data_IF_826727175112
#
_entry.id   IF_826727175112
#
_cell.length_a   1.000
_cell.length_b   1.000
_cell.length_c   1.000
_cell.angle_alpha   90.00
_cell.angle_beta   90.00
_cell.angle_gamma   90.00
#
_symmetry.space_group_name_H-M   'P 1'
#
loop_
_entity.id
_entity.type
_entity.pdbx_description
1 polymer ?
#
# COMPACT_ATOMS: atom_id res chain seq x y z
N UNK A 1 -16.12 30.71 -33.74
CA UNK A 1 -16.81 29.79 -32.16
C UNK A 1 -15.89 28.31 -32.32
N UNK A 2 -14.63 28.09 -32.54
CA UNK A 2 -13.76 26.63 -32.19
C UNK A 2 -13.29 26.65 -31.28
N UNK A 3 -13.39 26.61 -29.82
CA UNK A 3 -12.74 26.31 -29.15
C UNK A 3 -13.30 25.62 -27.60
N UNK A 4 -13.94 24.43 -27.60
CA UNK A 4 -14.66 23.68 -26.41
C UNK A 4 -14.27 22.18 -26.41
N UNK A 5 -14.08 21.35 -27.58
CA UNK A 5 -13.91 20.15 -27.64
C UNK A 5 -12.63 19.66 -27.13
N UNK A 6 -11.79 20.52 -27.22
CA UNK A 6 -10.24 20.28 -26.90
C UNK A 6 -9.89 19.72 -25.49
N UNK A 7 -10.43 21.13 -24.47
CA UNK A 7 -10.52 21.22 -23.22
C UNK A 7 -11.72 19.38 -22.88
N UNK A 8 -12.47 19.42 -23.41
CA UNK A 8 -12.98 17.97 -22.52
C UNK A 8 -12.66 16.88 -22.74
N UNK A 9 -11.61 16.96 -23.59
CA UNK A 9 -10.99 15.34 -24.18
C UNK A 9 -9.81 15.51 -23.48
N UNK A 10 -9.30 16.89 -23.26
CA UNK A 10 -7.89 16.82 -22.21
C UNK A 10 -8.10 16.26 -20.76
N UNK A 11 -9.52 17.00 -20.38
CA UNK A 11 -9.90 16.26 -18.61
C UNK A 11 -9.96 15.22 -18.54
N UNK A 12 -10.64 14.49 -19.70
CA UNK A 12 -10.77 13.20 -19.14
C UNK A 12 -10.04 11.89 -19.46
N UNK A 13 -8.54 12.66 -20.36
CA UNK A 13 -7.13 11.66 -20.22
C UNK A 13 -5.84 12.77 -19.14
N UNK A 14 -6.19 13.33 -18.73
CA UNK A 14 -5.09 13.92 -17.84
C UNK A 14 -4.52 13.30 -16.82
N UNK A 15 -6.17 12.28 -16.03
CA UNK A 15 -5.45 11.55 -14.97
C UNK A 15 -4.82 10.19 -15.19
N UNK A 16 -5.16 9.74 -16.72
CA UNK A 16 -4.17 8.51 -17.07
C UNK A 16 -3.16 8.40 -17.18
N UNK A 17 -2.22 9.29 -17.24
CA UNK A 17 -0.84 9.12 -17.10
C UNK A 17 -0.06 9.33 -16.01
N UNK A 18 -0.41 9.36 -14.75
CA UNK A 18 -0.21 9.15 -13.31
C UNK A 18 0.68 7.95 -13.06
N UNK A 19 1.53 7.82 -12.88
CA UNK A 19 2.84 6.63 -13.00
C UNK A 19 2.23 6.14 -11.76
N UNK A 20 1.93 4.85 -12.06
CA UNK A 20 1.51 3.57 -10.97
C UNK A 20 2.34 3.69 -9.69
N UNK A 21 3.49 4.42 -9.64
CA UNK A 21 4.57 4.39 -8.80
C UNK A 21 4.35 6.02 -7.91
N UNK A 22 4.04 6.48 -8.60
CA UNK A 22 3.27 7.88 -7.77
C UNK A 22 2.28 8.02 -7.20
N UNK A 23 1.38 7.15 -8.04
CA UNK A 23 0.16 6.58 -6.96
C UNK A 23 -0.07 5.79 -5.75
N UNK A 24 1.21 5.02 -5.65
CA UNK A 24 1.65 3.58 -5.27
C UNK A 24 2.12 4.37 -3.79
N UNK A 25 3.19 5.32 -3.98
CA UNK A 25 3.79 5.76 -3.04
C UNK A 25 2.20 7.01 -2.16
N UNK A 26 1.76 7.81 -2.89
CA UNK A 26 0.88 8.55 -2.48
C UNK A 26 -0.23 7.15 -1.25
N UNK A 27 -0.94 6.29 -2.12
CA UNK A 27 -1.43 5.32 -1.12
C UNK A 27 -0.56 4.98 0.62
N UNK A 28 0.71 4.64 0.44
CA UNK A 28 1.67 4.83 1.29
C UNK A 28 2.03 5.55 2.47
N UNK A 29 1.63 7.10 1.61
CA UNK A 29 1.47 8.53 2.64
C UNK A 29 0.21 8.38 3.24
N UNK A 30 -1.04 8.49 2.15
CA UNK A 30 -2.02 8.22 3.17
C UNK A 30 -2.21 7.27 4.09
N UNK A 31 -2.13 6.26 4.16
CA UNK A 31 -1.98 5.43 5.24
C UNK A 31 -1.28 5.45 6.05
N UNK A 32 -0.72 5.77 6.03
CA UNK A 32 0.55 6.43 7.58
C UNK A 32 -0.15 7.56 7.71
N UNK A 33 -0.93 8.87 7.51
CA UNK A 33 -1.62 9.75 8.31
C UNK A 33 -2.67 9.03 8.61
N UNK A 34 -3.13 7.71 8.36
CA UNK A 34 -4.51 7.66 8.86
C UNK A 34 -5.55 7.71 7.97
N UNK A 35 -5.54 8.05 7.00
CA UNK A 35 -6.54 8.27 5.69
C UNK A 35 -7.08 7.07 4.86
N UNK A 36 -7.53 6.71 5.70
CA UNK A 36 -8.02 4.86 4.79
C UNK A 36 -8.48 5.10 3.49
N UNK A 37 -9.34 5.88 3.72
CA UNK A 37 -10.31 6.17 2.01
C UNK A 37 -9.30 6.29 1.30
N UNK A 38 -8.51 7.42 1.47
CA UNK A 38 -7.87 8.11 0.54
C UNK A 38 -6.71 7.31 -0.14
N UNK A 39 -6.18 6.40 1.33
CA UNK A 39 -4.96 5.08 0.90
C UNK A 39 -5.42 4.32 -0.11
N UNK A 40 -7.19 3.69 0.04
CA UNK A 40 -7.60 2.84 -0.66
C UNK A 40 -8.06 3.65 -2.25
N UNK A 41 -8.24 4.84 -2.07
CA UNK A 41 -8.58 5.13 -4.14
C UNK A 41 -7.23 5.26 -4.80
N UNK A 42 -5.91 5.43 -3.78
CA UNK A 42 -5.01 5.76 -4.39
C UNK A 42 -4.06 3.93 -4.89
N UNK A 43 -4.51 3.49 -4.01
CA UNK A 43 -4.11 1.81 -4.09
C UNK A 43 -4.74 1.33 -5.62
N UNK A 44 -6.14 1.50 -5.09
CA UNK A 44 -7.05 1.04 -6.21
C UNK A 44 -6.88 1.98 -7.93
N UNK A 45 -5.96 2.91 -8.04
CA UNK A 45 -6.30 3.56 -8.79
C UNK A 45 -4.16 3.55 -9.47
N UNK A 46 -3.52 3.30 -8.51
CA UNK A 46 -1.84 2.90 -8.48
C UNK A 46 -2.16 1.22 -9.69
N UNK A 47 -3.40 0.36 -9.11
CA UNK A 47 -3.37 -0.92 -9.48
C UNK A 47 -4.09 -0.75 -11.57
N UNK A 48 -5.06 -0.20 -10.94
CA UNK A 48 -5.19 -0.04 -13.11
C UNK A 48 -4.13 1.07 -13.43
N UNK A 49 -3.02 1.52 -13.02
CA UNK A 49 -2.03 2.04 -13.85
C UNK A 49 -1.28 1.36 -14.19
N UNK A 50 -0.94 -0.22 -13.35
CA UNK A 50 -0.10 -1.06 -13.56
C UNK A 50 0.00 -2.33 -14.49
N UNK A 51 -2.03 -1.99 -14.35
CA UNK A 51 -2.45 -3.11 -15.33
C UNK A 51 -2.39 -2.61 -16.86
N UNK A 52 -2.58 -1.30 -17.04
CA UNK A 52 -2.20 -0.17 -18.19
C UNK A 52 -1.07 -0.89 -18.80
N UNK A 53 -0.53 -0.31 -17.93
CA UNK A 53 1.54 -1.07 -18.29
C UNK A 53 1.66 -2.37 -18.14
N UNK A 54 1.01 -2.96 -17.87
CA UNK A 54 1.37 -4.68 -17.97
C UNK A 54 2.72 -4.97 -16.60
N UNK A 55 2.60 -4.35 -15.91
CA UNK A 55 3.73 -4.23 -14.64
C UNK A 55 3.28 -5.22 -13.52
N UNK A 56 3.27 -6.38 -14.00
CA UNK A 56 2.84 -7.15 -12.95
C UNK A 56 4.14 -7.60 -11.58
N UNK A 57 4.76 -7.33 -11.63
CA UNK A 57 5.77 -7.10 -10.42
C UNK A 57 5.20 -6.12 -9.50
N UNK A 58 4.93 -4.98 -9.99
CA UNK A 58 5.22 -3.61 -9.15
C UNK A 58 3.84 -4.05 -8.97
N UNK A 59 2.48 -4.63 -9.60
CA UNK A 59 1.16 -4.61 -9.26
C UNK A 59 1.02 -5.61 -8.30
N UNK A 60 2.24 -7.14 -8.20
CA UNK A 60 2.22 -7.92 -6.65
C UNK A 60 2.66 -7.20 -5.74
N UNK A 61 3.73 -6.78 -6.10
CA UNK A 61 4.33 -5.69 -4.73
C UNK A 61 2.61 -4.62 -4.28
N UNK A 62 2.09 -3.96 -5.18
CA UNK A 62 1.09 -2.71 -4.69
C UNK A 62 0.02 -3.88 -4.00
N UNK A 63 -0.58 -5.07 -3.92
CA UNK A 63 -1.07 -6.01 -3.37
C UNK A 63 -0.71 -6.65 -1.76
N UNK A 64 0.07 -6.68 -1.66
CA UNK A 64 1.01 -6.86 -0.50
C UNK A 64 0.86 -6.03 0.28
N UNK A 65 0.93 -4.35 -0.22
CA UNK A 65 1.48 -3.39 0.82
C UNK A 65 -0.55 -2.72 0.56
N UNK A 66 -0.95 -3.04 -0.04
CA UNK A 66 -2.67 -2.99 0.47
C UNK A 66 -2.97 -3.63 1.43
N UNK A 67 -2.54 -4.92 1.54
CA UNK A 67 -2.89 -5.91 2.56
C UNK A 67 -2.65 -5.31 3.99
N UNK A 68 -1.29 -5.08 3.93
CA UNK A 68 -0.26 -4.96 5.13
C UNK A 68 -1.18 -3.72 5.63
N UNK A 69 -1.21 -2.62 5.24
CA UNK A 69 -2.28 -1.51 5.61
C UNK A 69 -3.65 -2.02 5.88
N UNK A 70 -4.75 -2.70 5.06
CA UNK A 70 -5.64 -2.73 5.84
C UNK A 70 -5.45 -4.08 6.91
N UNK A 71 -4.77 -4.69 7.42
CA UNK A 71 -4.34 -5.57 8.37
C UNK A 71 -3.85 -4.62 9.53
N UNK A 72 -3.37 -3.68 9.36
CA UNK A 72 -2.81 -2.34 10.16
C UNK A 72 -4.09 -1.43 10.76
N UNK A 73 -4.87 -1.25 9.91
CA UNK A 73 -6.48 -0.21 10.15
C UNK A 73 -7.26 -1.00 10.59
N UNK A 74 -7.50 -2.53 10.73
CA UNK A 74 -8.71 -3.31 11.31
C UNK A 74 -8.60 -3.25 12.77
N UNK A 75 -7.36 -3.29 13.21
CA UNK A 75 -7.51 -3.09 15.14
C UNK A 75 -8.12 -4.20 15.53
N UNK A 76 -8.38 -5.39 14.72
CA UNK A 76 -8.86 -6.61 15.23
C UNK A 76 -8.16 -7.71 15.18
N UNK A 77 -7.28 -8.69 16.37
CA UNK A 77 -6.25 -9.19 16.31
C UNK A 77 -6.10 -10.72 15.37
N UNK A 78 -7.67 -10.89 15.44
CA UNK A 78 -8.16 -12.29 15.19
C UNK A 78 -8.27 -12.15 13.25
N UNK A 79 -8.54 -10.81 12.57
CA UNK A 79 -8.57 -10.26 11.37
C UNK A 79 -7.50 -9.94 11.13
N UNK A 80 -6.79 -9.43 12.11
CA UNK A 80 -4.90 -9.45 11.10
C UNK A 80 -4.56 -10.66 11.49
N UNK A 81 -4.53 -12.09 11.76
CA UNK A 81 -3.78 -13.03 12.03
C UNK A 81 -4.26 -13.80 10.26
N UNK A 82 -5.70 -13.62 10.55
CA UNK A 82 -5.96 -14.23 9.23
C UNK A 82 -5.05 -13.12 7.92
N UNK A 83 -5.03 -11.68 7.70
CA UNK A 83 -4.52 -11.33 6.56
C UNK A 83 -3.05 -11.36 6.65
N UNK A 84 -2.50 -11.70 7.82
CA UNK A 84 -1.03 -12.19 7.84
C UNK A 84 -0.50 -12.95 7.48
N UNK A 85 -1.28 -14.55 7.16
CA UNK A 85 -1.11 -15.25 6.14
C UNK A 85 -1.29 -15.08 4.98
N UNK A 86 -2.20 -14.09 4.22
CA UNK A 86 -2.22 -13.75 2.62
C UNK A 86 -0.90 -12.77 2.49
N UNK A 87 -0.64 -12.16 3.28
CA UNK A 87 0.45 -11.20 3.20
C UNK A 87 2.09 -11.79 3.72
N UNK A 88 2.50 -12.99 4.24
CA UNK A 88 3.43 -13.95 3.90
C UNK A 88 3.36 -14.60 2.66
N UNK A 89 1.91 -15.40 2.60
CA UNK A 89 2.36 -15.77 1.20
C UNK A 89 2.31 -14.89 -0.06
N UNK A 90 2.11 -13.58 -0.13
CA UNK A 90 2.23 -12.81 -1.09
C UNK A 90 3.62 -12.59 -1.08
N UNK A 91 4.27 -11.90 0.08
CA UNK A 91 5.69 -11.72 0.57
C UNK A 91 6.74 -13.19 -0.13
N UNK A 92 6.32 -14.50 -0.36
CA UNK A 92 7.60 -15.09 0.11
C UNK A 92 7.28 -15.86 -1.92
N UNK A 93 6.15 -14.96 -2.38
CA UNK A 93 6.46 -14.72 -4.26
C UNK A 93 7.34 -13.74 -4.80
N UNK A 94 7.89 -12.61 -3.99
CA UNK A 94 8.86 -11.57 -4.49
C UNK A 94 9.63 -11.50 -3.57
N UNK A 95 10.62 -11.30 -4.33
CA UNK A 95 12.25 -11.25 -3.72
C UNK A 95 12.69 -9.93 -3.01
N UNK A 96 11.75 -8.94 -3.78
CA UNK A 96 11.76 -7.62 -3.13
C UNK A 96 10.63 -7.10 -2.97
N UNK A 97 10.56 -5.83 -2.13
CA UNK A 97 9.59 -5.05 -1.85
C UNK A 97 9.74 -3.84 -2.04
N UNK A 98 8.90 -2.70 -1.98
CA UNK A 98 9.30 -1.18 -1.33
C UNK A 98 9.24 -0.99 -0.01
N UNK A 99 10.23 -0.13 0.84
CA UNK A 99 9.95 -0.26 1.94
C UNK A 99 8.48 0.61 2.47
N UNK A 100 8.02 0.53 3.65
CA UNK A 100 6.65 0.69 4.32
C UNK A 100 7.21 2.45 4.67
N UNK A 101 8.29 3.03 4.80
CA UNK A 101 8.19 4.35 5.25
C UNK A 101 8.77 5.04 3.85
N UNK A 102 9.43 6.15 3.70
CA UNK A 102 10.15 6.85 2.50
C UNK A 102 11.65 6.73 2.72
N UNK A 103 12.33 6.20 1.89
CA UNK A 103 11.97 6.52 0.65
C UNK A 103 11.34 5.94 -0.40
N UNK A 104 10.94 4.40 -0.17
CA UNK A 104 10.22 3.64 -0.27
C UNK A 104 11.37 2.73 -1.05
N UNK A 105 12.36 2.13 -0.89
CA UNK A 105 13.42 1.94 -1.87
C UNK A 105 13.09 0.31 -1.88
N UNK A 106 13.43 -0.57 -2.99
CA UNK A 106 13.51 -1.58 -3.46
C UNK A 106 14.42 -2.79 -2.26
N UNK A 107 13.80 -3.49 -0.98
CA UNK A 107 14.41 -3.99 -0.46
C UNK A 107 13.83 -5.66 -0.48
N UNK A 108 14.80 -6.74 0.36
CA UNK A 108 14.69 -7.95 0.27
C UNK A 108 12.94 -8.05 1.13
N UNK A 109 12.51 -8.46 0.37
CA UNK A 109 10.83 -8.78 0.46
C UNK A 109 10.96 -9.40 2.54
N UNK A 110 11.66 -10.47 2.64
CA UNK A 110 11.38 -10.78 4.32
C UNK A 110 12.16 -10.14 5.42
N UNK A 111 12.82 -9.37 4.84
CA UNK A 111 13.53 -8.00 5.43
C UNK A 111 12.38 -7.11 5.80
N UNK A 112 11.72 -6.56 4.40
CA UNK A 112 10.31 -5.62 5.14
C UNK A 112 9.29 -6.31 6.08
N UNK A 113 9.44 -7.80 5.99
CA UNK A 113 7.95 -8.36 6.70
C UNK A 113 8.42 -8.92 7.81
N UNK A 114 9.96 -8.83 8.23
CA UNK A 114 10.53 -8.81 9.35
C UNK A 114 10.54 -7.33 10.15
N UNK A 115 10.59 -6.16 9.68
CA UNK A 115 10.70 -4.88 10.12
C UNK A 115 9.13 -4.64 10.31
N UNK A 116 8.44 -4.68 9.50
CA UNK A 116 6.12 -4.87 9.76
C UNK A 116 6.28 -6.02 10.78
N UNK A 117 6.37 -6.60 11.15
CA UNK A 117 6.06 -7.73 12.54
C UNK A 117 6.85 -7.04 13.74
N UNK A 118 8.29 -6.52 13.10
CA UNK A 118 8.60 -5.97 14.81
C UNK A 118 7.11 -4.61 15.50
N UNK A 119 7.03 -3.87 14.40
CA UNK A 119 6.49 -2.65 14.36
C UNK A 119 5.05 -3.00 14.82
N UNK A 120 4.34 -3.85 14.65
CA UNK A 120 2.92 -4.22 14.89
C UNK A 120 2.71 -4.96 16.62
N UNK A 121 4.08 -5.68 17.22
CA UNK A 121 4.21 -6.22 18.07
C UNK A 121 4.45 -4.64 18.86
N UNK A 122 4.99 -4.22 18.99
CA UNK A 122 6.00 -3.02 19.63
C UNK A 122 4.87 -1.84 19.65
N UNK A 123 3.87 -2.38 18.87
CA UNK A 123 2.44 -1.24 19.21
C UNK A 123 1.33 -1.66 20.28
N UNK A 124 1.36 -2.77 20.37
CA UNK A 124 0.94 -3.58 21.37
C UNK A 124 1.09 -2.67 23.14
N UNK A 125 0.28 -2.33 23.77
CA UNK A 125 -0.10 -1.72 25.12
C UNK A 125 0.68 -2.53 25.69
N UNK A 126 1.96 -2.01 26.39
CA UNK A 126 2.60 -2.47 27.54
C UNK A 126 1.42 -2.61 29.07
N UNK A 127 0.97 -3.95 28.65
CA UNK A 127 -0.11 -4.30 30.22
C UNK A 127 1.27 -5.14 30.85
N UNK A 128 2.19 -3.77 31.41
CA UNK A 128 3.01 -4.17 32.57
C UNK A 128 2.42 -3.28 33.66
N UNK A 129 1.75 -4.19 34.04
CA UNK A 129 2.27 -4.18 35.64
C UNK A 129 1.94 -2.69 36.76
N UNK A 130 0.93 -1.95 36.53
CA UNK A 130 0.83 -1.41 38.12
C UNK A 130 -0.32 -1.92 39.08
N UNK A 131 0.44 -3.18 39.66
CA UNK A 131 0.39 -3.84 41.03
C UNK A 131 1.05 -3.35 41.86
N UNK A 132 0.85 -2.35 42.52
CA UNK A 132 1.22 -2.84 43.88
C UNK A 132 0.58 -1.16 44.26
#
# INVERSE_FOLDING_TARGET
MQSTWIHRVISRFGPLFVPGRTLHRRALLLAAAGDAVGAEAAFAAAAASYRRTWNVGALARLRVHERMVQARLAGDPAREAEMLLGIVRGLNKLDQLESLEEPFELRDARAVLSDWLADTRSGAPELHEHAA
#
